data_IF_795478816659
#
_entry.id   IF_795478816659
#
_cell.length_a   1.000
_cell.length_b   1.000
_cell.length_c   1.000
_cell.angle_alpha   90.00
_cell.angle_beta   90.00
_cell.angle_gamma   90.00
#
_symmetry.space_group_name_H-M   'P 1'
#
loop_
_entity.id
_entity.type
_entity.pdbx_description
1 polymer ?
#
# COMPACT_ATOMS: atom_id res chain seq x y z
N UNK A 1 -5.96 -9.32 -7.03
CA UNK A 1 -6.95 -9.49 -7.13
C UNK A 1 -7.47 -8.11 -6.07
N UNK A 2 -8.62 -6.86 -6.73
CA UNK A 2 -8.55 -5.80 -6.29
C UNK A 2 -10.14 -6.58 -5.42
N UNK A 3 -9.49 -6.03 -3.70
CA UNK A 3 -9.98 -5.95 -2.65
C UNK A 3 -11.55 -5.22 -2.53
N UNK A 4 -10.91 -3.98 -2.58
CA UNK A 4 -11.71 -2.26 -2.71
C UNK A 4 -11.58 -1.45 -3.90
N UNK A 5 -12.32 -1.12 -4.59
CA UNK A 5 -12.40 -0.23 -5.49
C UNK A 5 -12.42 1.46 -5.01
N UNK A 6 -11.96 2.38 -5.89
CA UNK A 6 -12.65 3.89 -5.53
C UNK A 6 -14.03 4.09 -5.21
N UNK A 7 -14.35 4.94 -4.75
CA UNK A 7 -15.41 5.50 -4.72
C UNK A 7 -15.30 6.62 -5.98
N UNK A 8 -15.83 6.14 -6.79
CA UNK A 8 -15.74 7.20 -8.21
C UNK A 8 -16.31 8.76 -7.73
N UNK A 9 -16.90 8.92 -6.79
CA UNK A 9 -17.82 10.35 -6.37
C UNK A 9 -16.70 11.02 -5.57
N UNK A 10 -15.70 10.62 -5.07
CA UNK A 10 -14.72 10.93 -4.27
C UNK A 10 -13.31 11.01 -4.99
N UNK A 11 -12.69 12.42 -4.54
CA UNK A 11 -10.62 12.23 -4.79
C UNK A 11 -10.20 11.16 -4.98
N UNK A 12 -9.44 10.13 -5.22
CA UNK A 12 -8.78 9.19 -5.42
C UNK A 12 -7.43 9.60 -4.91
N UNK A 13 -6.65 8.75 -3.94
CA UNK A 13 -5.21 8.82 -3.29
C UNK A 13 -4.70 8.10 -3.21
N UNK A 14 -4.56 7.07 -3.96
CA UNK A 14 -3.95 6.29 -4.37
C UNK A 14 -4.37 4.57 -4.59
N UNK A 15 -3.16 3.94 -4.17
CA UNK A 15 -3.47 2.27 -4.29
C UNK A 15 -2.77 1.96 -2.87
N UNK A 16 -3.30 0.99 -2.05
CA UNK A 16 -2.75 0.18 -1.17
C UNK A 16 -2.17 -1.36 -1.88
N UNK A 17 -1.34 -1.20 -1.93
CA UNK A 17 -1.17 -3.38 -2.38
C UNK A 17 -0.79 -4.02 -1.11
N UNK A 18 -1.06 -4.74 -1.19
CA UNK A 18 -1.36 -5.57 0.62
C UNK A 18 -0.83 -6.74 0.31
N UNK A 19 0.11 -7.48 1.13
CA UNK A 19 0.74 -9.29 0.17
C UNK A 19 1.16 -9.46 2.41
N UNK A 20 0.21 -10.74 2.66
CA UNK A 20 0.52 -11.29 3.80
C UNK A 20 -1.25 -11.32 4.67
N UNK A 21 -1.04 -12.94 5.08
CA UNK A 21 -2.27 -13.01 5.74
C UNK A 21 -3.23 -11.92 6.61
N UNK A 22 -2.23 -11.42 7.72
CA UNK A 22 -2.13 -10.69 9.03
C UNK A 22 -1.85 -9.11 8.06
N UNK A 23 -1.30 -8.80 7.95
CA UNK A 23 -1.26 -7.49 6.91
C UNK A 23 -2.85 -7.01 5.98
N UNK A 24 -3.40 -7.79 5.80
CA UNK A 24 -4.59 -7.83 4.79
C UNK A 24 -5.68 -7.70 5.69
N UNK A 25 -5.87 -8.65 6.33
CA UNK A 25 -6.34 -8.51 7.85
C UNK A 25 -6.97 -7.17 8.34
N UNK A 26 -5.70 -6.96 8.92
CA UNK A 26 -5.08 -5.55 9.64
C UNK A 26 -5.53 -4.27 8.81
N UNK A 27 -5.24 -4.31 7.19
CA UNK A 27 -5.65 -3.28 6.46
C UNK A 27 -7.42 -3.20 6.41
N UNK A 28 -7.91 -4.56 6.11
CA UNK A 28 -9.65 -4.80 5.73
C UNK A 28 -9.77 -4.14 7.05
N UNK A 29 -9.73 -4.73 7.86
CA UNK A 29 -10.63 -4.26 9.37
C UNK A 29 -11.02 -2.69 9.69
N UNK A 30 -9.24 -2.24 8.95
CA UNK A 30 -9.19 -0.57 9.18
C UNK A 30 -10.01 0.14 8.08
N UNK A 31 -10.55 -0.68 7.14
CA UNK A 31 -11.58 0.22 5.57
C UNK A 31 -12.46 1.43 6.21
N UNK A 32 -13.52 0.46 6.79
CA UNK A 32 -14.46 1.46 7.71
C UNK A 32 -14.14 2.54 8.24
N UNK A 33 -12.75 3.22 9.44
CA UNK A 33 -12.12 4.03 9.78
C UNK A 33 -11.60 4.90 8.58
N UNK A 34 -11.28 4.36 7.88
CA UNK A 34 -10.26 5.14 6.67
C UNK A 34 -11.15 5.86 5.78
N UNK A 35 -12.42 5.59 5.51
CA UNK A 35 -13.81 5.48 4.84
C UNK A 35 -14.54 7.22 5.74
N UNK A 36 -14.62 6.93 7.21
CA UNK A 36 -15.15 7.47 7.98
C UNK A 36 -14.22 8.80 7.83
N UNK A 37 -12.82 8.51 7.50
CA UNK A 37 -11.71 9.96 7.73
C UNK A 37 -11.23 10.22 6.51
N UNK A 38 -12.66 10.06 5.22
CA UNK A 38 -12.34 10.63 4.29
C UNK A 38 -11.53 9.87 3.21
N UNK A 39 -10.70 9.14 3.46
CA UNK A 39 -9.72 8.47 2.81
C UNK A 39 -10.27 7.39 1.81
N UNK A 40 -9.92 7.74 0.42
CA UNK A 40 -10.53 7.11 -0.98
C UNK A 40 -9.35 6.72 -1.77
N UNK A 41 -9.00 4.74 -1.12
CA UNK A 41 -7.83 4.21 -1.85
C UNK A 41 -8.37 2.88 -2.18
N UNK A 42 -7.76 2.69 -3.57
CA UNK A 42 -8.41 1.30 -3.72
C UNK A 42 -7.29 0.28 -3.19
N UNK A 43 -7.81 -0.93 -2.90
CA UNK A 43 -7.16 -1.81 -2.28
C UNK A 43 -6.93 -3.10 -2.93
N UNK A 44 -5.49 -3.69 -3.38
CA UNK A 44 -5.05 -4.56 -3.93
C UNK A 44 -4.95 -6.00 -2.88
N UNK A 45 -5.24 -6.91 -2.98
CA UNK A 45 -4.39 -8.25 -3.10
C UNK A 45 -3.12 -8.57 -3.51
N UNK A 46 -1.90 -8.75 -3.27
CA UNK A 46 -0.71 -9.45 -4.20
C UNK A 46 -0.67 -10.89 -3.43
N UNK A 47 -1.08 -12.03 -3.97
CA UNK A 47 -0.57 -13.77 -3.50
C UNK A 47 -0.01 -14.10 -4.37
N UNK A 48 0.04 -13.91 -5.65
CA UNK A 48 1.06 -14.62 -6.77
C UNK A 48 1.33 -13.36 -7.75
N UNK A 49 2.38 -12.93 -7.59
CA UNK A 49 3.03 -12.41 -8.69
C UNK A 49 3.34 -12.72 -10.19
N UNK A 50 4.06 -14.31 -10.08
CA UNK A 50 4.03 -15.08 -10.36
C UNK A 50 2.26 -15.53 -11.88
N UNK A 51 1.80 -15.67 -10.95
CA UNK A 51 0.21 -15.72 -11.46
C UNK A 51 -0.06 -14.64 -12.22
N UNK A 52 0.00 -13.30 -11.47
CA UNK A 52 -0.51 -11.86 -12.23
C UNK A 52 0.17 -11.71 -13.42
N UNK A 53 1.90 -12.46 -13.31
CA UNK A 53 2.56 -11.80 -14.32
C UNK A 53 1.86 -12.59 -15.36
N UNK A 54 1.75 -14.01 -15.46
CA UNK A 54 1.06 -14.48 -16.50
C UNK A 54 -0.44 -14.22 -17.13
N UNK A 55 -0.75 -13.39 -16.83
CA UNK A 55 -2.05 -13.00 -16.95
C UNK A 55 -2.25 -11.56 -18.19
N UNK A 56 -3.00 -11.60 -19.05
CA UNK A 56 -3.29 -10.94 -19.89
C UNK A 56 -3.06 -9.56 -19.66
N UNK A 57 -2.89 -8.44 -20.61
CA UNK A 57 -2.37 -6.83 -20.06
C UNK A 57 -3.48 -6.44 -19.41
N UNK A 58 -4.71 -6.67 -20.34
CA UNK A 58 -5.85 -6.05 -19.89
C UNK A 58 -6.42 -6.42 -18.31
N UNK A 59 -6.11 -7.17 -18.05
CA UNK A 59 -6.35 -7.54 -16.69
C UNK A 59 -5.58 -7.35 -16.22
N UNK A 60 -4.35 -6.97 -16.36
CA UNK A 60 -3.33 -6.51 -15.39
C UNK A 60 -3.79 -4.82 -15.17
N UNK A 61 -3.78 -4.38 -15.99
CA UNK A 61 -4.19 -2.93 -16.34
C UNK A 61 -5.62 -2.56 -15.66
N UNK A 62 -6.62 -3.59 -15.33
CA UNK A 62 -8.03 -3.82 -14.93
C UNK A 62 -8.00 -3.58 -13.43
N UNK A 63 -6.65 -4.53 -12.50
CA UNK A 63 -6.25 -4.71 -11.36
C UNK A 63 -5.38 -3.40 -10.38
N UNK A 64 -4.17 -2.73 -11.35
CA UNK A 64 -3.57 -1.76 -11.12
C UNK A 64 -3.04 -1.09 -12.23
N UNK A 65 -3.91 -0.14 -13.23
CA UNK A 65 -2.98 0.73 -14.30
C UNK A 65 -1.47 1.10 -14.08
N UNK A 66 -0.80 1.93 -15.20
CA UNK A 66 0.47 2.28 -15.08
C UNK A 66 0.60 2.93 -15.03
N UNK A 67 -0.83 4.13 -14.85
CA UNK A 67 -0.89 5.48 -13.99
C UNK A 67 -1.17 5.03 -12.38
N UNK A 68 -1.54 4.09 -11.76
CA UNK A 68 -1.33 3.86 -10.74
C UNK A 68 -0.41 3.03 -9.77
N UNK A 69 0.61 2.81 -10.47
CA UNK A 69 1.66 1.92 -10.00
C UNK A 69 2.85 3.30 -9.29
N UNK A 70 2.55 4.66 -10.09
CA UNK A 70 3.27 5.73 -9.56
C UNK A 70 2.56 6.48 -8.38
N UNK A 71 1.29 5.98 -7.72
CA UNK A 71 1.11 6.60 -6.67
C UNK A 71 0.29 5.43 -5.91
N UNK A 72 1.07 4.37 -5.57
CA UNK A 72 1.16 3.02 -4.64
C UNK A 72 2.49 3.10 -3.71
N UNK A 73 1.58 2.81 -2.74
CA UNK A 73 2.44 1.70 -1.11
C UNK A 73 1.80 0.35 -0.93
N UNK A 74 3.13 -0.02 -0.22
CA UNK A 74 2.92 -1.29 0.49
C UNK A 74 2.55 -1.65 1.80
N UNK A 75 1.90 -2.38 1.60
CA UNK A 75 1.58 -2.99 3.57
C UNK A 75 1.72 -4.83 3.75
N UNK A 76 3.20 -5.36 4.06
CA UNK A 76 3.49 -6.42 3.81
C UNK A 76 3.97 -7.00 4.96
N UNK A 77 4.22 -7.99 5.44
CA UNK A 77 4.81 -9.03 6.32
C UNK A 77 6.25 -9.68 5.59
N UNK A 78 6.00 -9.27 4.66
CA UNK A 78 7.80 -9.42 3.78
C UNK A 78 8.78 -8.02 3.99
N UNK A 79 9.88 -8.45 3.94
CA UNK A 79 10.89 -7.30 3.93
C UNK A 79 10.72 -6.41 2.64
N UNK A 80 11.18 -5.17 2.86
CA UNK A 80 11.28 -4.41 1.83
C UNK A 80 12.14 -4.71 0.38
N UNK A 81 13.42 -5.43 1.24
CA UNK A 81 14.33 -5.71 0.47
C UNK A 81 14.27 -6.90 -0.86
N UNK A 82 13.27 -7.78 -0.10
CA UNK A 82 12.94 -8.80 -1.61
C UNK A 82 11.29 -9.00 -2.01
N UNK A 83 10.65 -7.55 -1.68
CA UNK A 83 9.90 -7.22 -2.73
C UNK A 83 10.23 -7.16 -4.03
N UNK A 84 9.51 -7.97 -4.73
CA UNK A 84 10.27 -7.30 -6.43
C UNK A 84 8.61 -6.34 -6.84
N UNK A 85 8.14 -6.13 -6.22
CA UNK A 85 6.58 -5.33 -6.75
C UNK A 85 6.96 -4.28 -7.48
N UNK A 86 7.06 -4.17 -8.78
CA UNK A 86 6.54 -3.30 -9.61
C UNK A 86 6.62 -2.14 -8.83
N UNK A 87 7.57 -1.24 -8.67
CA UNK A 87 7.62 0.32 -9.00
C UNK A 87 6.70 0.84 -7.62
N UNK A 88 7.10 0.11 -6.27
CA UNK A 88 7.25 0.88 -5.21
C UNK A 88 8.31 2.40 -5.69
N UNK A 89 7.61 3.55 -5.78
CA UNK A 89 8.73 4.40 -6.55
C UNK A 89 9.20 5.11 -5.30
N UNK A 90 10.33 6.14 -5.03
CA UNK A 90 11.49 6.95 -3.98
C UNK A 90 10.13 7.83 -3.56
N UNK A 91 8.71 8.40 -4.30
CA UNK A 91 7.79 9.00 -3.68
C UNK A 91 7.03 8.36 -3.01
N UNK A 92 6.82 7.05 -2.46
CA UNK A 92 5.75 6.09 -2.21
C UNK A 92 6.50 5.17 -1.31
N UNK A 93 7.54 5.22 -1.25
CA UNK A 93 8.42 3.85 -0.24
C UNK A 93 8.29 4.54 1.11
N UNK A 94 8.48 5.87 1.86
CA UNK A 94 8.26 6.04 2.83
C UNK A 94 7.21 6.09 3.53
N UNK A 95 5.69 5.55 2.80
CA UNK A 95 4.28 5.06 3.49
C UNK A 95 4.48 3.98 3.58
N UNK A 96 5.31 2.75 3.16
CA UNK A 96 5.00 1.43 2.87
C UNK A 96 5.27 1.23 4.53
N UNK A 97 4.32 -0.10 4.80
CA UNK A 97 4.84 -0.25 5.80
C UNK A 97 5.34 -2.31 5.69
N UNK A 98 6.64 -2.54 6.16
CA UNK A 98 6.98 -3.79 6.05
C UNK A 98 7.57 -4.49 7.22
N UNK A 99 7.89 -5.49 7.37
CA UNK A 99 8.60 -6.37 8.92
C UNK A 99 10.13 -5.41 9.29
N UNK A 100 10.65 -4.79 8.17
CA UNK A 100 11.99 -4.59 8.82
C UNK A 100 11.73 -3.05 8.53
N UNK A 101 10.56 -2.15 8.73
CA UNK A 101 10.94 -0.84 8.77
C UNK A 101 11.52 -0.38 9.30
N UNK A 102 11.85 -0.03 10.47
CA UNK A 102 12.93 0.50 11.25
C UNK A 102 14.61 -0.35 11.55
N UNK A 103 14.73 -1.14 10.86
CA UNK A 103 15.91 -2.21 9.98
C UNK A 103 16.32 -2.64 11.32
N UNK A 104 15.49 -3.21 12.05
CA UNK A 104 16.22 -3.82 13.49
C UNK A 104 15.02 -5.59 13.37
N UNK A 105 15.80 -6.09 14.19
CA UNK A 105 15.23 -7.33 14.07
C UNK A 105 13.94 -7.25 15.18
N UNK A 106 12.64 -7.99 15.01
CA UNK A 106 11.85 -8.14 15.74
C UNK A 106 12.06 -9.08 17.02
N UNK A 107 11.31 -8.77 18.20
CA UNK A 107 11.59 -10.15 19.29
C UNK A 107 10.35 -10.96 19.22
N UNK A 108 10.91 -11.89 19.73
CA UNK A 108 9.65 -13.27 19.71
C UNK A 108 8.79 -12.71 20.67
N UNK A 109 7.06 -13.28 20.49
CA UNK A 109 6.17 -12.58 21.58
C UNK A 109 5.21 -13.20 21.25
N UNK A 110 4.07 -13.41 21.78
CA UNK A 110 2.82 -13.76 21.01
C UNK A 110 2.60 -12.88 19.64
N UNK A 111 1.47 -13.15 18.43
CA UNK A 111 1.59 -13.11 17.35
C UNK A 111 1.08 -11.65 17.66
N UNK A 112 0.29 -11.09 18.23
CA UNK A 112 -0.07 -9.79 18.65
C UNK A 112 1.06 -8.60 19.01
N UNK A 113 1.71 -9.15 20.02
CA UNK A 113 3.03 -8.52 20.01
C UNK A 113 4.10 -8.22 19.09
N UNK A 114 4.21 -9.33 18.04
CA UNK A 114 5.24 -9.26 17.01
C UNK A 114 4.35 -8.39 15.70
N UNK A 115 3.31 -8.13 15.95
CA UNK A 115 2.66 -7.50 14.81
C UNK A 115 2.75 -6.16 15.14
N UNK A 116 2.75 -5.68 16.41
CA UNK A 116 2.66 -4.28 16.31
C UNK A 116 4.09 -4.34 16.63
N UNK A 117 4.54 -4.66 17.05
CA UNK A 117 5.90 -4.12 16.91
C UNK A 117 6.59 -3.80 15.34
N UNK A 118 6.01 -4.75 14.74
CA UNK A 118 6.07 -4.48 12.88
C UNK A 118 5.73 -3.15 13.07
N UNK A 119 4.80 -2.64 13.64
CA UNK A 119 3.63 -1.55 12.78
C UNK A 119 2.77 -2.09 12.03
N UNK A 120 2.57 -3.20 12.33
CA UNK A 120 1.19 -4.29 10.72
C UNK A 120 0.13 -4.36 11.64
N UNK A 121 -0.09 -3.99 12.51
CA UNK A 121 -1.55 -3.58 13.44
C UNK A 121 -2.39 -2.57 12.94
N UNK A 122 -3.99 -2.57 12.70
CA UNK A 122 -4.56 -1.95 12.46
C UNK A 122 -4.69 -0.31 12.60
N UNK A 123 -4.48 0.11 13.30
CA UNK A 123 -3.73 1.14 14.18
C UNK A 123 -2.84 1.92 13.37
N UNK A 124 -1.66 1.13 13.17
CA UNK A 124 -0.75 1.71 12.49
C UNK A 124 -0.67 1.68 11.03
N UNK A 125 -1.47 0.83 9.87
CA UNK A 125 -2.08 0.63 9.11
C UNK A 125 -3.07 1.62 8.62
N UNK A 126 -3.72 1.97 9.67
CA UNK A 126 -4.61 3.51 9.47
C UNK A 126 -4.08 4.68 9.58
N UNK A 127 -3.10 4.87 10.03
CA UNK A 127 -1.94 6.18 10.53
C UNK A 127 -1.70 6.44 9.17
N UNK A 128 -0.59 5.03 8.55
CA UNK A 128 0.47 5.17 7.94
C UNK A 128 -0.43 5.44 6.15
N UNK A 129 -1.52 4.63 6.02
CA UNK A 129 -2.82 5.01 5.22
C UNK A 129 -3.15 5.94 4.78
N UNK A 130 -3.61 6.82 5.89
CA UNK A 130 -4.46 8.37 6.00
C UNK A 130 -3.00 8.90 5.48
N UNK A 131 -2.36 9.26 6.60
CA UNK A 131 -0.84 9.92 5.91
C UNK A 131 -0.73 9.73 4.53
N UNK A 132 -0.60 8.61 3.77
CA UNK A 132 -0.48 8.42 2.42
C UNK A 132 -1.63 9.13 1.68
N UNK A 133 -2.53 9.15 1.94
CA UNK A 133 -4.06 9.31 1.48
C UNK A 133 -3.67 11.15 1.97
N UNK A 134 -3.52 12.00 3.15
CA UNK A 134 -3.27 13.36 3.87
C UNK A 134 -2.24 14.09 2.46
N UNK A 135 -1.21 13.42 2.54
CA UNK A 135 -0.04 14.13 1.31
C UNK A 135 -0.03 13.72 0.04
N UNK A 136 -1.20 13.26 -0.69
CA UNK A 136 -1.72 13.30 -1.92
C UNK A 136 -1.24 14.06 -2.39
N UNK A 137 -1.81 15.36 -2.50
CA UNK A 137 -1.79 16.91 -3.37
C UNK A 137 0.09 16.80 -3.11
N UNK A 138 0.68 16.48 -2.65
CA UNK A 138 2.53 17.16 -2.24
C UNK A 138 2.58 16.07 -2.72
N UNK A 139 2.43 14.67 -3.06
CA UNK A 139 3.38 13.82 -3.97
C UNK A 139 3.13 14.39 -4.71
N UNK A 140 2.14 14.18 -5.69
CA UNK A 140 1.76 14.59 -7.24
C UNK A 140 2.40 15.80 -7.35
N UNK A 141 2.34 16.69 -7.08
CA UNK A 141 2.93 18.19 -7.22
C UNK A 141 4.91 18.22 -6.99
N UNK A 142 5.37 17.41 -6.35
CA UNK A 142 6.51 17.10 -6.32
C UNK A 142 6.77 15.86 -7.25
N UNK A 143 6.22 14.76 -7.99
CA UNK A 143 6.11 13.60 -9.05
C UNK A 143 6.21 14.90 -10.13
N UNK A 144 5.36 15.27 -10.70
CA UNK A 144 5.22 16.91 -11.64
C UNK A 144 6.33 17.70 -11.76
N UNK A 145 6.83 18.30 -10.63
CA UNK A 145 7.85 18.93 -10.59
C UNK A 145 9.27 17.98 -11.21
N UNK A 146 9.50 16.55 -10.96
CA UNK A 146 10.50 16.12 -11.13
C UNK A 146 10.49 15.43 -12.69
N UNK A 147 9.17 15.93 -13.18
CA UNK A 147 9.42 15.42 -14.78
C UNK A 147 9.21 16.39 -15.69
N UNK A 148 9.17 17.91 -14.74
CA UNK A 148 9.27 19.14 -16.12
C UNK A 148 10.85 19.58 -15.40
N UNK A 149 11.69 19.12 -14.65
CA UNK A 149 13.16 19.69 -15.01
C UNK A 149 14.07 19.04 -15.61
N UNK A 150 13.66 18.62 -16.93
CA UNK A 150 14.60 17.91 -17.75
C UNK A 150 14.47 19.65 -18.96
#
# INVERSE_FOLDING_TARGET
YVIRDYDESKPKHGVVLSQGSSSTVNLVDSLAKLEDAGVNVKVVAAISEELFDRQSEEYKQSVISDAEKFNLMVVTTGTRRVWPVTGVGPLTDEYSLTSDWDNQWLSGGTEGDVIKEAHLDKDSIFGAVKRFADDHGARISKQAAAFKGK
#
